data_IF_405618455595
#
_entry.id   IF_405618455595
#
_cell.length_a   1.000
_cell.length_b   1.000
_cell.length_c   1.000
_cell.angle_alpha   90.00
_cell.angle_beta   90.00
_cell.angle_gamma   90.00
#
_symmetry.space_group_name_H-M   'P 1'
#
loop_
_entity.id
_entity.type
_entity.pdbx_description
1 polymer ?
#
# COMPACT_ATOMS: atom_id res chain seq x y z
N UNK A 1 -28.38 -15.25 50.26
CA UNK A 1 -28.03 -14.03 50.77
C UNK A 1 -28.33 -12.79 49.90
N UNK A 2 -29.10 -12.13 50.05
CA UNK A 2 -29.32 -10.52 49.22
C UNK A 2 -28.48 -9.46 49.97
N UNK A 3 -27.94 -9.00 48.76
CA UNK A 3 -27.14 -7.34 49.17
C UNK A 3 -27.80 -6.28 50.02
N UNK A 4 -27.18 -6.11 50.90
CA UNK A 4 -27.98 -5.33 52.38
C UNK A 4 -28.21 -3.85 51.35
N UNK A 5 -28.90 -3.01 51.73
CA UNK A 5 -29.49 -1.49 51.80
C UNK A 5 -28.40 -0.81 50.87
N UNK A 6 -27.07 -0.79 51.68
CA UNK A 6 -25.99 0.02 51.56
C UNK A 6 -25.50 -0.43 50.60
N UNK A 7 -25.43 -1.71 50.09
CA UNK A 7 -24.56 -2.53 49.13
C UNK A 7 -25.46 -2.02 47.46
N UNK A 8 -26.49 -2.19 48.04
CA UNK A 8 -27.48 -1.79 46.79
C UNK A 8 -27.31 -0.48 46.38
N UNK A 9 -27.31 0.25 47.42
CA UNK A 9 -27.00 1.77 47.27
C UNK A 9 -25.39 2.12 46.75
N UNK A 10 -24.43 1.68 46.91
CA UNK A 10 -23.55 1.31 46.45
C UNK A 10 -23.07 1.20 45.11
N UNK A 11 -23.60 -0.12 44.95
CA UNK A 11 -24.06 -0.74 43.57
C UNK A 11 -24.49 0.48 42.37
N UNK A 12 -25.72 0.94 43.02
CA UNK A 12 -26.78 2.16 42.44
C UNK A 12 -26.29 2.85 41.72
N UNK A 13 -25.30 4.17 43.29
CA UNK A 13 -24.10 4.67 42.61
C UNK A 13 -23.11 4.56 41.88
N UNK A 14 -22.54 3.59 42.07
CA UNK A 14 -21.66 2.81 40.94
C UNK A 14 -21.85 2.64 39.40
N UNK A 15 -23.29 2.67 39.65
CA UNK A 15 -23.80 2.51 38.01
C UNK A 15 -24.08 3.57 37.05
N UNK A 16 -24.42 5.24 38.34
CA UNK A 16 -24.03 6.54 37.78
C UNK A 16 -22.95 6.88 37.73
N UNK A 17 -21.95 6.96 38.04
CA UNK A 17 -20.53 6.96 37.21
C UNK A 17 -20.23 6.40 35.96
N UNK A 18 -19.93 7.52 34.97
CA UNK A 18 -19.43 7.12 33.43
C UNK A 18 -18.30 6.36 33.30
N UNK A 19 -17.66 5.79 34.59
CA UNK A 19 -16.53 5.03 34.00
C UNK A 19 -16.35 3.83 35.59
N UNK A 20 -16.18 2.80 35.43
CA UNK A 20 -16.17 1.63 36.24
C UNK A 20 -14.56 1.30 35.88
N UNK A 21 -14.09 1.27 37.18
CA UNK A 21 -12.83 0.31 37.49
C UNK A 21 -12.99 -0.50 38.28
N UNK A 22 -13.19 -1.86 37.65
CA UNK A 22 -13.17 -2.85 38.67
C UNK A 22 -11.97 -3.80 38.25
N UNK A 23 -11.56 -3.62 40.04
CA UNK A 23 -10.18 -3.88 40.32
C UNK A 23 -9.81 -5.50 40.09
N UNK A 24 -8.80 -6.00 39.82
CA UNK A 24 -8.22 -7.09 39.80
C UNK A 24 -8.90 -8.53 39.22
N UNK A 25 -8.44 -9.35 38.43
CA UNK A 25 -8.58 -10.23 37.82
C UNK A 25 -8.14 -11.37 39.18
N UNK A 26 -8.41 -12.24 40.36
CA UNK A 26 -8.22 -12.86 41.24
C UNK A 26 -7.14 -13.92 40.81
N UNK A 27 -5.82 -14.30 41.22
CA UNK A 27 -4.59 -14.46 40.66
C UNK A 27 -4.80 -16.21 40.26
N UNK A 28 -6.26 -16.86 40.63
CA UNK A 28 -6.54 -18.04 40.40
C UNK A 28 -6.67 -18.52 38.75
N UNK A 29 -6.66 -17.33 37.92
CA UNK A 29 -6.72 -17.50 36.70
C UNK A 29 -5.28 -17.41 35.48
N UNK A 30 -4.34 -16.54 36.17
CA UNK A 30 -2.81 -16.72 35.15
C UNK A 30 -1.76 -17.29 36.38
N UNK A 31 -1.78 -18.37 36.70
CA UNK A 31 -0.64 -19.18 37.53
C UNK A 31 0.69 -19.11 37.20
N UNK A 32 0.53 -18.26 35.91
CA UNK A 32 2.44 -18.48 35.45
C UNK A 32 2.92 -17.46 34.90
N UNK A 33 2.27 -16.01 35.43
CA UNK A 33 2.95 -14.98 34.71
C UNK A 33 3.75 -13.71 36.40
N UNK A 34 5.02 -13.49 36.46
CA UNK A 34 4.97 -12.67 37.36
C UNK A 34 4.52 -11.25 37.17
N UNK A 35 3.61 -10.78 36.59
CA UNK A 35 3.16 -9.24 35.97
C UNK A 35 2.03 -9.27 36.36
N UNK A 36 1.39 -8.07 36.53
CA UNK A 36 0.07 -7.77 37.31
C UNK A 36 -1.07 -7.18 35.85
N UNK A 37 -1.62 -7.94 35.42
CA UNK A 37 -3.04 -7.85 34.32
C UNK A 37 -4.35 -7.35 35.39
N UNK A 38 -4.36 -6.01 34.47
CA UNK A 38 -5.20 -5.21 34.99
C UNK A 38 -6.22 -5.63 33.64
N UNK A 39 -7.57 -5.42 34.19
CA UNK A 39 -8.73 -4.81 33.04
C UNK A 39 -9.65 -4.34 33.46
N UNK A 40 -9.92 -3.14 32.36
CA UNK A 40 -10.13 -1.94 32.88
C UNK A 40 -11.60 -1.92 31.73
N UNK A 41 -12.70 -1.95 32.16
CA UNK A 41 -14.07 -1.49 31.58
C UNK A 41 -14.51 0.14 31.11
N UNK A 42 -14.67 0.02 29.78
CA UNK A 42 -15.06 1.78 29.13
C UNK A 42 -16.50 1.15 28.52
N UNK A 43 -17.21 2.50 29.22
CA UNK A 43 -18.48 2.54 28.79
C UNK A 43 -18.77 3.49 28.04
N UNK A 44 -19.37 3.54 27.05
CA UNK A 44 -20.17 4.90 26.31
C UNK A 44 -21.47 5.01 26.49
N UNK A 45 -22.25 5.98 26.83
CA UNK A 45 -23.37 5.91 26.85
C UNK A 45 -24.61 4.98 26.39
N UNK A 46 -24.09 5.08 25.16
CA UNK A 46 -25.06 4.25 23.80
C UNK A 46 -23.51 2.85 23.57
N UNK A 47 -23.15 2.92 23.69
CA UNK A 47 -22.41 1.32 23.11
C UNK A 47 -22.15 0.35 24.02
N UNK A 48 -22.21 -1.11 23.54
CA UNK A 48 -21.72 -2.18 24.19
C UNK A 48 -20.20 -1.38 25.36
N UNK A 49 -20.32 -2.27 26.49
CA UNK A 49 -18.95 -2.18 27.19
C UNK A 49 -17.86 -2.99 26.30
N UNK A 50 -16.78 -2.16 26.29
CA UNK A 50 -15.35 -2.36 26.01
C UNK A 50 -14.43 -2.66 26.97
N UNK A 51 -13.57 -4.11 27.15
CA UNK A 51 -12.95 -4.43 27.23
C UNK A 51 -11.25 -4.31 27.37
N UNK A 52 -10.47 -3.72 28.23
CA UNK A 52 -9.00 -3.54 28.04
C UNK A 52 -8.38 -4.60 28.67
N UNK A 53 -7.41 -5.42 28.51
CA UNK A 53 -6.51 -6.13 29.41
C UNK A 53 -5.03 -5.53 29.02
N UNK A 54 -4.56 -5.12 29.92
CA UNK A 54 -2.90 -4.94 30.05
C UNK A 54 -2.44 -5.46 30.84
N UNK A 55 -1.26 -5.25 30.77
CA UNK A 55 -0.11 -5.58 31.68
C UNK A 55 0.79 -4.92 31.81
N UNK A 56 1.66 -4.52 33.04
CA UNK A 56 2.46 -3.56 33.25
C UNK A 56 3.61 -4.59 33.87
N UNK A 57 4.96 -4.31 33.54
CA UNK A 57 6.17 -4.69 34.12
C UNK A 57 6.27 -4.53 35.59
N UNK A 58 5.86 -3.10 36.07
CA UNK A 58 5.63 -1.84 37.41
C UNK A 58 4.70 -2.91 37.86
N UNK A 59 4.39 -2.12 39.44
CA UNK A 59 3.48 -1.87 40.01
C UNK A 59 3.10 -0.26 39.63
N UNK A 60 2.97 0.03 38.63
CA UNK A 60 2.64 1.14 38.31
C UNK A 60 1.07 2.08 38.22
N UNK A 61 0.64 2.58 38.83
CA UNK A 61 -0.70 3.05 39.71
C UNK A 61 -1.32 3.14 38.64
N UNK A 62 -2.48 1.89 38.76
CA UNK A 62 -3.78 1.72 38.24
C UNK A 62 -4.78 2.71 38.12
N UNK A 63 -4.35 3.98 38.99
CA UNK A 63 -5.05 5.27 38.99
C UNK A 63 -4.82 6.01 37.70
N UNK A 64 -3.48 6.37 37.57
CA UNK A 64 -2.82 6.83 35.87
C UNK A 64 -3.55 6.52 34.61
N UNK A 65 -3.51 5.21 35.10
CA UNK A 65 -3.90 4.52 33.58
C UNK A 65 -5.69 4.39 33.48
N UNK A 66 -6.14 4.71 34.37
CA UNK A 66 -7.45 5.18 34.71
C UNK A 66 -7.87 6.10 34.31
N UNK A 67 -7.24 7.38 34.35
CA UNK A 67 -7.47 8.81 33.87
C UNK A 67 -8.09 9.18 32.67
N UNK A 68 -9.28 9.92 32.57
CA UNK A 68 -9.91 10.33 31.53
C UNK A 68 -9.03 11.20 31.16
N UNK A 69 -8.84 11.52 29.91
CA UNK A 69 -8.60 12.28 28.88
C UNK A 69 -9.12 12.75 27.73
N UNK A 70 -9.50 14.01 27.51
CA UNK A 70 -10.03 14.70 26.83
C UNK A 70 -9.67 14.79 25.45
N UNK A 71 -9.93 14.62 24.24
CA UNK A 71 -9.29 14.10 23.08
C UNK A 71 -9.93 14.51 22.34
N UNK A 72 -9.66 15.29 21.27
CA UNK A 72 -10.26 16.08 19.84
C UNK A 72 -10.50 14.42 19.15
N UNK A 73 -12.11 13.84 18.45
CA UNK A 73 -11.84 13.32 17.68
C UNK A 73 -11.86 13.58 15.67
N UNK A 74 -12.19 12.50 15.11
CA UNK A 74 -11.87 13.10 14.01
C UNK A 74 -12.92 13.95 13.00
N UNK A 75 -13.92 14.50 13.92
CA UNK A 75 -14.49 15.51 13.37
C UNK A 75 -14.47 16.88 14.18
N UNK A 76 -13.40 16.86 15.30
CA UNK A 76 -12.73 17.88 15.72
C UNK A 76 -13.59 18.03 16.83
N UNK A 77 -14.93 16.48 17.54
CA UNK A 77 -15.62 17.00 18.84
C UNK A 77 -14.66 16.59 19.65
N UNK A 78 -14.54 17.11 21.08
CA UNK A 78 -14.46 16.93 22.36
C UNK A 78 -14.72 15.73 22.56
N UNK A 79 -13.89 14.12 23.54
CA UNK A 79 -14.72 12.93 23.53
C UNK A 79 -13.72 12.66 24.76
N UNK A 80 -14.15 12.09 26.13
CA UNK A 80 -13.77 11.84 26.72
C UNK A 80 -13.20 10.20 26.74
N UNK A 81 -11.62 9.98 26.78
CA UNK A 81 -11.13 8.23 26.81
C UNK A 81 -10.30 8.26 27.83
N UNK A 82 -10.47 7.10 28.73
CA UNK A 82 -9.41 6.64 29.49
C UNK A 82 -7.70 6.54 28.57
N UNK A 83 -6.99 6.72 29.46
CA UNK A 83 -5.62 6.63 28.76
C UNK A 83 -5.48 5.45 28.14
N UNK A 84 -5.49 4.21 29.18
CA UNK A 84 -5.19 2.66 28.14
C UNK A 84 -5.99 2.86 26.28
N UNK A 85 -7.75 3.29 26.42
CA UNK A 85 -8.31 3.23 25.13
C UNK A 85 -7.22 3.98 24.25
N UNK A 86 -6.73 5.03 24.64
CA UNK A 86 -6.28 6.03 24.06
C UNK A 86 -4.80 5.29 23.23
N UNK A 87 -3.89 4.78 24.16
CA UNK A 87 -3.08 4.05 23.56
C UNK A 87 -3.03 3.36 22.72
N UNK A 88 -4.04 2.24 22.96
CA UNK A 88 -4.74 1.17 22.46
C UNK A 88 -5.08 1.68 21.04
N UNK A 89 -6.24 2.65 21.12
CA UNK A 89 -6.41 3.30 19.67
C UNK A 89 -5.37 3.90 18.77
N UNK A 90 -4.14 4.29 19.17
CA UNK A 90 -3.07 4.87 18.69
C UNK A 90 -2.22 3.96 18.19
N UNK A 91 -2.06 2.42 19.15
CA UNK A 91 -1.05 1.21 18.38
C UNK A 91 -1.90 1.02 17.51
N UNK A 92 -2.96 0.39 17.83
CA UNK A 92 -3.86 0.08 16.38
C UNK A 92 -4.39 0.31 15.11
N UNK A 93 -4.31 1.69 15.30
CA UNK A 93 -4.36 2.16 13.81
C UNK A 93 -2.98 2.46 13.10
N UNK A 94 -2.41 1.90 13.63
CA UNK A 94 -0.52 1.84 13.21
C UNK A 94 -0.95 0.86 12.28
N UNK A 95 -1.03 -0.27 12.56
CA UNK A 95 -1.59 -1.87 11.38
C UNK A 95 -2.08 -1.22 10.62
N UNK A 96 -3.52 -0.62 10.70
CA UNK A 96 -4.40 -0.76 9.97
C UNK A 96 -3.83 0.67 8.68
N UNK A 97 -3.20 1.83 9.11
CA UNK A 97 -2.28 2.62 8.48
C UNK A 97 -2.05 2.00 7.55
N UNK A 98 -0.52 1.22 8.03
CA UNK A 98 0.16 -0.24 7.51
C UNK A 98 -0.55 -0.33 6.04
N UNK A 99 -1.75 -1.69 6.16
CA UNK A 99 -2.67 -2.32 5.60
C UNK A 99 -3.17 -1.10 4.51
N UNK A 100 -3.68 -0.16 4.92
CA UNK A 100 -4.46 0.95 3.78
C UNK A 100 -3.18 1.59 3.22
N UNK A 101 -2.23 1.56 3.31
CA UNK A 101 -0.90 2.24 2.87
C UNK A 101 -0.45 0.97 1.65
N UNK A 102 -0.63 -0.31 1.75
CA UNK A 102 -0.53 -1.23 1.03
C UNK A 102 -1.53 -1.28 0.12
N UNK A 103 -2.64 -0.85 0.30
CA UNK A 103 -3.61 -1.00 -0.51
C UNK A 103 -3.74 0.01 -1.33
N UNK A 104 -3.23 1.14 -1.46
CA UNK A 104 -3.10 2.76 -2.35
C UNK A 104 -2.21 1.91 -3.30
N UNK A 105 -0.86 0.88 -3.31
CA UNK A 105 -0.05 0.65 -4.25
C UNK A 105 0.28 -0.99 -4.19
N UNK A 106 -0.92 -1.57 -4.38
CA UNK A 106 -0.60 -3.42 -4.23
C UNK A 106 -0.41 -3.47 -6.05
N UNK A 107 0.50 -4.34 -5.95
CA UNK A 107 0.61 -5.12 -6.92
C UNK A 107 0.10 -6.36 -6.96
N UNK A 108 -0.84 -6.32 -8.07
CA UNK A 108 -1.94 -7.53 -8.33
C UNK A 108 -1.48 -8.61 -9.12
N UNK A 109 -1.77 -9.44 -8.62
CA UNK A 109 -1.39 -10.53 -9.12
C UNK A 109 -1.97 -12.02 -8.95
N UNK A 110 -2.58 -12.17 -9.96
CA UNK A 110 -3.18 -13.49 -10.10
C UNK A 110 -2.83 -14.89 -10.16
N UNK A 111 -2.68 -15.48 -9.23
CA UNK A 111 -1.78 -16.62 -8.91
C UNK A 111 -2.51 -17.54 -8.21
N UNK A 112 -2.37 -19.37 -8.62
CA UNK A 112 -2.90 -20.19 -8.16
C UNK A 112 -2.51 -20.55 -6.60
N UNK A 113 -1.14 -20.27 -6.27
CA UNK A 113 -0.13 -20.89 -5.45
C UNK A 113 0.04 -19.41 -4.59
N UNK A 114 -0.51 -19.89 -3.45
CA UNK A 114 -0.73 -19.32 -2.21
C UNK A 114 0.81 -18.53 -1.67
N UNK A 115 2.09 -19.42 -2.15
CA UNK A 115 3.28 -19.14 -1.63
C UNK A 115 3.44 -17.79 -2.48
N UNK A 116 2.94 -17.79 -4.05
CA UNK A 116 3.30 -16.24 -4.30
C UNK A 116 2.75 -15.02 -3.81
N UNK A 117 1.48 -15.01 -3.42
CA UNK A 117 0.90 -14.30 -2.45
C UNK A 117 1.76 -14.02 -1.53
N UNK A 118 2.21 -14.90 -0.36
CA UNK A 118 3.06 -14.16 0.62
C UNK A 118 4.34 -13.76 -0.03
N UNK A 119 4.62 -14.33 -1.00
CA UNK A 119 6.40 -13.52 -1.30
C UNK A 119 5.84 -12.26 -2.19
N UNK A 120 4.54 -11.73 -2.90
CA UNK A 120 4.03 -10.26 -3.35
C UNK A 120 4.33 -9.94 -1.80
N UNK A 121 3.39 -10.08 -0.72
CA UNK A 121 3.21 -9.22 0.39
C UNK A 121 4.36 -8.97 0.81
N UNK A 122 5.03 -10.14 1.33
CA UNK A 122 6.17 -9.63 2.13
C UNK A 122 7.15 -8.72 1.28
N UNK A 123 7.16 -8.87 -0.40
CA UNK A 123 7.87 -7.91 -0.69
C UNK A 123 7.61 -6.12 -0.66
N UNK A 124 6.48 -6.28 -0.55
CA UNK A 124 5.51 -5.26 -0.41
C UNK A 124 6.01 -4.59 1.04
N UNK A 125 5.70 -5.23 1.73
CA UNK A 125 5.84 -4.62 3.22
C UNK A 125 7.78 -4.32 3.13
N UNK A 126 8.55 -5.09 2.70
CA UNK A 126 10.04 -5.00 2.86
C UNK A 126 10.19 -3.29 1.51
N UNK A 127 9.76 -2.92 0.73
CA UNK A 127 9.74 -1.90 -0.02
C UNK A 127 8.89 -0.84 0.59
N UNK A 128 7.62 -0.89 1.97
CA UNK A 128 7.20 -0.05 2.45
C UNK A 128 8.36 0.37 3.40
N UNK A 129 9.09 -0.79 4.39
CA UNK A 129 9.70 -0.46 5.36
C UNK A 129 11.07 0.45 4.77
N UNK A 130 11.22 0.11 3.61
CA UNK A 130 13.04 0.71 2.65
C UNK A 130 12.15 2.23 2.56
N UNK A 131 10.87 2.63 2.15
CA UNK A 131 10.74 3.83 1.98
C UNK A 131 10.50 4.73 4.04
N UNK A 132 10.09 4.26 4.82
CA UNK A 132 9.79 4.62 5.79
C UNK A 132 11.47 5.18 6.69
N UNK A 133 12.12 4.05 6.36
CA UNK A 133 13.70 4.36 6.24
C UNK A 133 14.27 5.69 5.90
N UNK A 134 14.46 5.96 4.73
CA UNK A 134 14.33 6.65 3.38
C UNK A 134 13.81 7.89 4.25
N UNK A 135 12.59 8.08 4.41
CA UNK A 135 11.81 9.25 5.10
C UNK A 135 12.36 9.46 6.11
N UNK A 136 12.75 9.03 7.22
CA UNK A 136 13.58 9.34 8.06
C UNK A 136 15.14 9.30 7.76
N UNK A 137 15.51 9.18 7.12
CA UNK A 137 16.71 9.33 6.70
C UNK A 137 17.32 10.74 5.58
N UNK A 138 15.95 11.18 5.19
CA UNK A 138 15.71 12.10 4.10
C UNK A 138 15.04 12.77 4.20
N UNK A 139 14.86 13.54 5.35
CA UNK A 139 13.56 14.49 6.18
C UNK A 139 12.80 15.49 4.49
N UNK A 140 14.27 15.98 4.20
CA UNK A 140 14.06 16.83 3.43
C UNK A 140 13.38 16.74 2.12
N UNK A 141 13.69 15.31 1.81
CA UNK A 141 12.79 15.09 0.56
C UNK A 141 11.37 14.74 0.61
N UNK A 142 10.74 15.61 -0.21
CA UNK A 142 9.23 15.62 -0.27
C UNK A 142 8.79 14.40 -1.34
N UNK A 143 8.76 13.14 -0.71
CA UNK A 143 8.37 12.48 -2.00
C UNK A 143 7.43 11.61 -1.08
N UNK A 144 6.27 11.13 -1.85
CA UNK A 144 5.29 10.29 -1.12
C UNK A 144 5.64 8.67 -1.75
N UNK A 145 4.66 8.14 -1.24
CA UNK A 145 5.39 6.22 -1.50
C UNK A 145 5.24 5.88 -2.78
N UNK A 146 4.42 6.65 -3.72
CA UNK A 146 4.26 6.33 -5.04
C UNK A 146 5.20 7.12 -5.70
N UNK A 147 5.68 8.18 -5.74
CA UNK A 147 7.06 8.43 -6.61
C UNK A 147 8.19 7.74 -5.60
N UNK A 148 8.61 7.14 -4.53
CA UNK A 148 9.54 6.27 -4.16
C UNK A 148 9.26 4.75 -5.00
N UNK A 149 7.85 4.40 -4.74
CA UNK A 149 8.15 3.11 -5.77
C UNK A 149 8.36 3.25 -7.39
N UNK A 150 8.04 4.60 -7.94
CA UNK A 150 8.31 4.71 -9.48
C UNK A 150 9.50 5.06 -9.25
N UNK A 151 10.77 5.19 -8.40
CA UNK A 151 11.90 5.47 -9.05
C UNK A 151 12.65 4.97 -8.14
N UNK A 152 12.19 3.43 -7.34
CA UNK A 152 12.61 2.45 -6.69
C UNK A 152 12.64 1.09 -8.14
N UNK A 153 11.48 1.36 -8.85
CA UNK A 153 11.15 0.30 -10.44
C UNK A 153 12.07 1.10 -11.37
N UNK A 154 12.61 2.08 -11.41
CA UNK A 154 13.32 2.76 -12.55
C UNK A 154 14.83 2.16 -12.01
N UNK A 155 14.98 2.37 -10.78
CA UNK A 155 16.42 2.04 -10.83
C UNK A 155 17.01 0.59 -10.48
N UNK A 156 15.94 -0.33 -10.09
CA UNK A 156 15.90 -1.68 -10.24
C UNK A 156 15.82 -2.22 -11.75
N UNK A 157 15.29 -1.73 -12.48
CA UNK A 157 15.17 -2.02 -14.22
C UNK A 157 16.40 -1.49 -14.46
N UNK A 158 16.88 -0.62 -14.14
CA UNK A 158 18.69 -0.04 -14.89
C UNK A 158 19.63 -0.95 -14.17
N UNK A 159 19.82 -1.14 -13.65
CA UNK A 159 20.44 -2.11 -12.54
C UNK A 159 20.55 -3.70 -13.50
N UNK A 160 19.01 -4.40 -13.95
CA UNK A 160 18.65 -5.48 -14.53
C UNK A 160 19.23 -5.04 -16.07
N UNK A 161 19.11 -3.84 -16.56
CA UNK A 161 19.52 -3.82 -17.98
C UNK A 161 20.91 -3.95 -18.19
N UNK A 162 21.76 -3.35 -16.95
CA UNK A 162 23.32 -3.56 -16.86
C UNK A 162 23.84 -5.02 -16.58
N UNK A 163 23.09 -5.54 -15.92
CA UNK A 163 23.56 -7.04 -15.39
C UNK A 163 23.20 -7.66 -16.97
N UNK A 164 22.25 -7.33 -17.34
CA UNK A 164 21.93 -8.11 -18.97
C UNK A 164 22.76 -8.07 -19.66
N UNK A 165 23.53 -6.89 -19.72
CA UNK A 165 24.47 -5.92 -21.10
C UNK A 165 25.67 -7.01 -20.33
N UNK A 166 26.30 -6.97 -19.34
CA UNK A 166 27.45 -7.47 -19.17
C UNK A 166 27.22 -9.46 -19.16
N UNK A 167 26.01 -9.18 -18.71
CA UNK A 167 25.84 -11.18 -19.12
C UNK A 167 26.04 -11.68 -20.67
N UNK A 168 25.18 -10.65 -21.93
CA UNK A 168 25.18 -10.89 -22.96
C UNK A 168 26.74 -10.99 -23.71
N UNK A 169 27.24 -10.01 -23.10
CA UNK A 169 28.99 -9.07 -23.40
C UNK A 169 29.50 -10.53 -22.97
N UNK A 170 29.69 -11.45 -21.86
CA UNK A 170 30.56 -12.64 -21.57
C UNK A 170 29.52 -13.51 -21.83
N UNK A 171 28.63 -14.28 -22.83
CA UNK A 171 28.46 -14.39 -23.87
C UNK A 171 28.76 -14.42 -25.60
N UNK A 172 29.75 -13.32 -25.78
CA UNK A 172 29.85 -12.86 -27.00
C UNK A 172 28.55 -12.53 -27.99
N UNK A 173 27.52 -12.08 -26.96
CA UNK A 173 26.18 -12.22 -27.76
C UNK A 173 25.45 -10.44 -28.16
N UNK A 174 26.68 -9.93 -27.53
CA UNK A 174 26.16 -8.30 -27.19
C UNK A 174 26.11 -7.42 -28.60
N UNK A 175 27.00 -8.18 -29.88
CA UNK A 175 26.69 -7.43 -30.90
C UNK A 175 25.34 -8.25 -31.85
N UNK A 176 25.10 -8.93 -31.22
CA UNK A 176 23.70 -9.74 -31.91
C UNK A 176 22.10 -8.45 -32.41
N UNK A 177 21.98 -8.49 -32.96
CA UNK A 177 20.81 -7.26 -33.53
C UNK A 177 19.83 -7.59 -32.51
N UNK A 178 19.47 -6.96 -31.85
CA UNK A 178 18.73 -6.13 -30.60
C UNK A 178 17.72 -7.37 -30.86
N UNK A 179 17.75 -8.17 -29.40
CA UNK A 179 16.73 -9.11 -28.73
C UNK A 179 15.75 -8.44 -28.09
N UNK A 180 15.30 -7.87 -28.92
CA UNK A 180 13.78 -7.54 -28.46
C UNK A 180 12.24 -8.07 -28.25
N UNK A 181 12.52 -9.20 -28.90
CA UNK A 181 11.03 -10.18 -29.39
C UNK A 181 11.29 -11.15 -28.12
N UNK A 182 12.06 -11.55 -27.33
CA UNK A 182 11.38 -12.71 -25.83
C UNK A 182 10.82 -12.31 -24.88
N UNK A 183 11.08 -10.95 -24.27
CA UNK A 183 10.16 -10.82 -23.16
C UNK A 183 9.28 -9.68 -23.65
N UNK A 184 7.65 -10.42 -23.78
CA UNK A 184 6.26 -9.18 -23.67
C UNK A 184 6.40 -9.15 -22.67
N UNK A 185 6.87 -8.00 -22.42
CA UNK A 185 6.59 -7.09 -21.51
C UNK A 185 5.05 -6.93 -21.39
N UNK A 186 4.13 -6.92 -20.81
CA UNK A 186 2.73 -6.40 -21.26
C UNK A 186 2.62 -5.06 -21.35
N UNK A 187 2.92 -4.41 -22.58
CA UNK A 187 2.90 -3.24 -23.05
C UNK A 187 1.43 -2.92 -23.10
N UNK A 188 1.12 -1.92 -22.19
CA UNK A 188 -0.33 -1.58 -22.06
C UNK A 188 -0.98 -1.02 -22.97
N UNK A 189 -1.25 -1.71 -23.83
CA UNK A 189 -1.83 -1.85 -24.95
C UNK A 189 -3.55 -1.15 -24.92
N UNK A 190 -3.22 0.39 -25.43
CA UNK A 190 -4.46 1.23 -25.20
C UNK A 190 -5.93 0.38 -25.69
N UNK A 191 -7.04 0.33 -24.63
CA UNK A 191 -7.78 -0.43 -25.25
C UNK A 191 -8.70 0.03 -26.67
N UNK A 192 -8.62 -1.34 -27.73
CA UNK A 192 -8.95 -0.84 -28.99
C UNK A 192 -10.25 -0.76 -28.92
N UNK A 193 -10.90 0.41 -28.91
CA UNK A 193 -12.55 1.14 -29.44
C UNK A 193 -12.57 0.32 -30.47
N UNK A 194 -13.24 -0.32 -31.15
CA UNK A 194 -13.83 -0.86 -32.16
C UNK A 194 -14.02 0.16 -33.65
N UNK A 195 -13.58 1.65 -33.52
CA UNK A 195 -13.66 2.04 -34.72
C UNK A 195 -12.29 1.90 -35.49
N UNK A 196 -12.60 1.24 -36.80
CA UNK A 196 -11.48 1.07 -37.79
C UNK A 196 -11.26 2.28 -38.18
N UNK A 197 -10.05 2.87 -37.78
CA UNK A 197 -9.16 4.20 -38.40
C UNK A 197 -9.23 3.91 -39.56
N UNK A 198 -10.01 4.15 -40.63
CA UNK A 198 -9.89 4.43 -42.24
C UNK A 198 -8.72 4.70 -42.49
N UNK A 199 -7.88 3.66 -43.26
CA UNK A 199 -6.53 3.98 -43.54
C UNK A 199 -6.24 3.97 -45.36
N UNK A 200 -6.25 5.70 -45.04
CA UNK A 200 -6.07 5.94 -46.35
C UNK A 200 -4.61 6.45 -46.50
N UNK A 201 -4.54 6.41 -48.36
CA UNK A 201 -3.45 6.48 -48.80
C UNK A 201 -2.86 8.24 -48.45
N UNK A 202 -1.78 8.30 -48.56
CA UNK A 202 -1.44 9.89 -47.94
C UNK A 202 -1.35 10.66 -49.28
N UNK A 203 -0.89 10.27 -50.01
CA UNK A 203 -0.83 10.54 -51.34
C UNK A 203 -1.95 10.86 -52.34
N UNK A 204 -3.02 9.40 -52.53
CA UNK A 204 -3.69 9.75 -52.91
C UNK A 204 -5.20 9.23 -52.39
N UNK A 205 -5.45 9.34 -51.44
CA UNK A 205 -6.35 9.43 -50.57
C UNK A 205 -7.12 8.07 -50.47
N UNK A 206 -6.59 7.23 -51.36
CA UNK A 206 -7.55 5.89 -51.84
C UNK A 206 -7.54 5.22 -50.55
N UNK A 207 -8.71 4.60 -49.95
CA UNK A 207 -9.19 3.75 -48.98
C UNK A 207 -8.76 2.58 -48.67
N UNK A 208 -8.55 1.98 -47.67
CA UNK A 208 -8.34 0.92 -47.93
C UNK A 208 -7.20 0.39 -47.48
N UNK A 209 -6.16 0.93 -47.67
CA UNK A 209 -4.88 0.50 -47.81
C UNK A 209 -3.99 -0.48 -46.74
N UNK A 210 -2.88 -1.01 -46.72
CA UNK A 210 -2.95 -1.99 -46.19
C UNK A 210 -1.03 -1.69 -45.87
N UNK A 211 -0.45 -0.48 -46.24
CA UNK A 211 0.94 -0.56 -46.99
C UNK A 211 1.31 0.34 -45.82
N UNK A 212 2.26 0.03 -44.74
CA UNK A 212 2.86 1.02 -43.76
C UNK A 212 4.36 1.38 -43.65
N UNK A 213 4.83 2.78 -43.56
CA UNK A 213 6.18 2.70 -43.97
C UNK A 213 6.18 3.09 -42.57
N UNK A 214 7.41 2.15 -42.03
CA UNK A 214 8.31 2.33 -40.96
C UNK A 214 8.80 3.56 -40.55
N UNK A 215 9.51 4.22 -41.03
CA UNK A 215 10.06 5.44 -41.14
C UNK A 215 9.22 6.77 -40.76
N UNK A 216 7.98 7.09 -41.49
CA UNK A 216 7.54 7.88 -41.60
C UNK A 216 6.24 7.97 -40.81
N UNK A 217 5.80 6.55 -40.53
CA UNK A 217 4.91 5.93 -39.71
C UNK A 217 3.52 6.68 -40.09
N UNK A 218 3.21 6.84 -41.92
CA UNK A 218 2.17 6.90 -42.41
C UNK A 218 1.70 5.82 -43.40
N UNK A 219 0.60 5.66 -43.93
CA UNK A 219 0.08 4.50 -44.67
C UNK A 219 -0.16 5.21 -46.36
N UNK A 220 0.01 4.66 -47.05
CA UNK A 220 0.33 4.39 -48.58
C UNK A 220 -0.29 3.35 -49.72
N UNK A 221 -1.02 3.61 -50.64
CA UNK A 221 -1.04 2.61 -51.57
C UNK A 221 0.26 2.31 -51.77
N UNK A 222 -0.08 0.93 -52.45
CA UNK A 222 1.28 -0.12 -52.94
C UNK A 222 2.02 0.38 -54.30
N UNK A 223 1.31 1.75 -54.82
CA UNK A 223 2.07 2.20 -55.97
C UNK A 223 2.95 3.33 -55.29
N UNK A 224 1.77 4.48 -54.62
CA UNK A 224 2.40 5.31 -54.10
C UNK A 224 3.66 5.25 -52.77
N UNK A 225 4.03 3.59 -52.21
CA UNK A 225 4.32 3.22 -51.78
C UNK A 225 5.94 3.21 -52.20
N UNK A 226 6.44 2.75 -53.66
CA UNK A 226 7.11 2.73 -54.25
C UNK A 226 7.66 4.38 -54.25
N UNK A 227 7.64 5.40 -55.11
CA UNK A 227 7.53 6.61 -54.81
C UNK A 227 8.08 7.35 -53.52
N UNK A 228 7.35 7.16 -52.32
CA UNK A 228 7.22 7.42 -51.11
C UNK A 228 8.60 6.94 -50.45
N UNK A 229 8.98 5.78 -50.82
CA UNK A 229 10.37 4.95 -50.51
C UNK A 229 11.70 6.08 -50.53
N UNK A 230 11.48 6.45 -52.01
CA UNK A 230 13.01 7.22 -52.66
C UNK A 230 13.08 7.78 -51.68
N UNK A 231 11.96 8.88 -51.58
CA UNK A 231 12.11 10.44 -50.92
C UNK A 231 12.44 9.70 -49.45
N UNK A 232 11.69 8.97 -49.02
CA UNK A 232 11.70 8.93 -47.14
C UNK A 232 13.06 8.52 -46.25
N UNK A 233 13.62 8.04 -47.64
CA UNK A 233 15.19 7.38 -46.97
C UNK A 233 15.91 8.53 -47.41
N UNK A 234 15.85 9.24 -48.06
CA UNK A 234 16.70 10.51 -48.30
C UNK A 234 16.66 11.43 -47.59
N UNK A 235 15.43 11.65 -46.93
CA UNK A 235 15.01 12.71 -45.77
C UNK A 235 15.58 12.34 -44.30
N UNK A 236 16.13 10.83 -44.26
CA UNK A 236 16.48 10.39 -42.76
C UNK A 236 18.23 10.26 -42.49
N UNK A 237 18.66 10.84 -43.86
CA UNK A 237 20.51 11.05 -43.63
C UNK A 237 20.70 12.14 -43.46
N UNK A 238 20.08 13.23 -43.22
CA UNK A 238 20.31 14.89 -42.92
C UNK A 238 20.39 15.30 -41.79
N UNK A 239 19.91 14.58 -40.83
CA UNK A 239 19.46 14.72 -39.53
C UNK A 239 20.60 14.30 -38.62
#
# INVERSE_FOLDING_TARGET
>A
MGLTRDEKTQLNDLQKKDFQVVREVPRKMLKDTPDASVVIYQRDKETKPVRFVYTTPEKSDTVDQTALLKVKNSHGREIERTRIADEYNHSYFTIDKFDQSLSYVRFIHKTRKWSNRVFVFLFQTAVYNSFTIFKLQHPEVKCGIKDFYIWLACELRNQAKLHRISFLRKLGLYNAPKLQKIIRAHSVQPIKTNKVTQRNCLLCFKRGVACYCGACKQYYCKQCRYDHIIDCVRNLTLE
#
